data_IF_196535628285
#
_entry.id   IF_196535628285
#
_cell.length_a   1.000
_cell.length_b   1.000
_cell.length_c   1.000
_cell.angle_alpha   90.00
_cell.angle_beta   90.00
_cell.angle_gamma   90.00
#
_symmetry.space_group_name_H-M   'P 1'
#
loop_
_entity.id
_entity.type
_entity.pdbx_description
1 polymer ?
#
# COMPACT_ATOMS: atom_id res chain seq x y z
N UNK A 1 13.50 10.46 1.54
CA UNK A 1 14.98 9.46 1.59
C UNK A 1 16.28 10.28 1.52
N UNK A 2 16.39 11.07 0.97
CA UNK A 2 17.70 12.16 0.90
C UNK A 2 17.98 13.00 2.36
N UNK A 3 17.21 13.44 2.70
CA UNK A 3 17.08 13.56 4.41
C UNK A 3 17.73 13.14 5.23
N UNK A 4 17.12 11.51 5.28
CA UNK A 4 17.73 10.56 5.72
C UNK A 4 19.31 9.42 5.39
N UNK A 5 19.66 10.13 4.19
CA UNK A 5 20.91 9.58 3.53
C UNK A 5 20.47 8.19 3.11
N UNK A 6 19.66 7.71 2.73
CA UNK A 6 18.59 6.10 2.01
C UNK A 6 19.42 5.93 0.91
N UNK A 7 20.45 5.16 0.62
CA UNK A 7 20.59 4.37 -0.32
C UNK A 7 20.02 3.36 -0.62
N UNK A 8 19.76 2.40 -0.23
CA UNK A 8 19.25 1.21 -0.26
C UNK A 8 17.38 0.81 0.38
N UNK A 9 16.61 0.95 -0.26
CA UNK A 9 15.41 0.64 0.62
C UNK A 9 14.53 -0.49 -0.07
N UNK A 10 13.78 -1.09 1.12
CA UNK A 10 12.89 -2.02 0.73
C UNK A 10 11.68 -1.43 0.86
N UNK A 11 10.46 -0.95 -0.34
CA UNK A 11 9.10 -0.62 0.55
C UNK A 11 8.23 -1.88 0.77
N UNK A 12 7.94 -1.63 1.93
CA UNK A 12 6.26 -2.25 2.45
C UNK A 12 4.87 -1.23 2.56
N UNK A 13 4.39 -0.86 1.53
CA UNK A 13 3.22 -0.48 1.63
C UNK A 13 1.73 -1.02 1.65
N UNK A 14 0.94 -0.12 2.14
CA UNK A 14 -1.01 -0.71 2.54
C UNK A 14 -1.51 0.38 1.45
N UNK A 15 -2.89 -0.23 0.77
CA UNK A 15 -3.56 0.53 0.21
C UNK A 15 -2.89 1.53 -0.79
N UNK A 16 -3.59 3.32 0.29
CA UNK A 16 -2.96 4.29 -0.87
C UNK A 16 -1.36 4.41 -0.46
N UNK A 17 -1.12 4.17 -0.08
CA UNK A 17 0.82 3.85 -0.16
C UNK A 17 0.66 3.03 -1.06
N UNK A 18 0.43 2.16 -1.56
CA UNK A 18 0.76 1.40 -2.95
C UNK A 18 0.94 2.26 -4.18
N UNK A 19 -0.07 3.50 -3.85
CA UNK A 19 0.12 4.34 -5.18
C UNK A 19 1.27 5.63 -5.04
N UNK A 20 1.14 5.36 -3.66
CA UNK A 20 2.79 6.26 -3.53
C UNK A 20 4.05 5.71 -3.74
N UNK A 21 4.03 4.12 -3.64
CA UNK A 21 5.04 3.25 -3.63
C UNK A 21 5.06 3.28 -5.48
N UNK A 22 4.21 2.92 -6.20
CA UNK A 22 4.26 3.06 -8.03
C UNK A 22 4.50 4.38 -8.29
N UNK A 23 4.29 5.57 -7.66
CA UNK A 23 4.84 6.83 -7.90
C UNK A 23 6.19 6.85 -7.80
N UNK A 24 6.88 6.49 -6.52
CA UNK A 24 8.00 6.61 -6.19
C UNK A 24 8.65 5.53 -7.23
N UNK A 25 8.47 3.81 -7.49
CA UNK A 25 9.10 3.00 -8.81
C UNK A 25 9.03 4.18 -10.15
N UNK A 26 8.20 4.52 -10.66
CA UNK A 26 8.56 5.64 -11.70
C UNK A 26 9.27 6.77 -11.63
N UNK A 27 9.79 7.36 -10.73
CA UNK A 27 10.39 8.33 -10.67
C UNK A 27 11.49 7.82 -10.67
N UNK A 28 11.73 6.13 -9.67
CA UNK A 28 13.03 5.92 -9.34
C UNK A 28 13.75 5.35 -11.01
N UNK A 29 12.75 4.81 -11.84
CA UNK A 29 13.14 4.40 -13.06
C UNK A 29 13.38 5.32 -13.96
N UNK A 30 13.47 6.71 -13.77
CA UNK A 30 13.19 7.63 -14.75
C UNK A 30 14.25 8.62 -14.34
N UNK A 31 15.40 7.79 -13.20
CA UNK A 31 16.83 8.54 -12.72
C UNK A 31 17.71 8.23 -13.61
N UNK A 32 18.26 9.24 -13.93
CA UNK A 32 19.40 8.45 -14.83
C UNK A 32 20.82 8.95 -14.38
N UNK A 33 21.73 8.27 -14.37
CA UNK A 33 23.14 8.64 -13.64
C UNK A 33 23.28 8.44 -12.43
N UNK A 34 22.59 7.49 -11.93
CA UNK A 34 22.25 7.22 -10.42
C UNK A 34 21.65 5.52 -10.17
N UNK A 35 22.39 5.07 -8.63
CA UNK A 35 22.51 3.50 -8.77
C UNK A 35 20.67 3.59 -8.59
N UNK A 36 19.41 2.40 -8.67
CA UNK A 36 18.33 2.26 -8.10
C UNK A 36 18.37 2.87 -6.89
N UNK A 37 17.16 3.03 -6.44
CA UNK A 37 17.22 3.08 -4.94
C UNK A 37 16.60 2.33 -4.02
N UNK A 38 15.60 0.99 -5.07
CA UNK A 38 14.75 0.05 -4.47
C UNK A 38 14.95 -1.08 -4.47
N UNK A 39 15.20 -1.93 -3.66
CA UNK A 39 15.92 -2.97 -3.64
C UNK A 39 14.45 -4.08 -4.03
N UNK A 40 13.35 -3.76 -3.20
CA UNK A 40 12.44 -4.76 -3.37
C UNK A 40 11.15 -3.98 -3.09
N UNK A 41 10.07 -4.07 -3.56
CA UNK A 41 8.88 -4.02 -2.89
C UNK A 41 7.54 -4.67 -2.87
N UNK A 42 7.13 -4.78 -1.54
CA UNK A 42 5.62 -5.85 -1.39
C UNK A 42 4.43 -4.53 -1.08
N UNK A 43 3.74 -4.99 -1.71
CA UNK A 43 2.43 -3.66 -1.86
C UNK A 43 1.01 -4.83 -0.98
N UNK A 44 0.06 -4.38 -0.34
CA UNK A 44 -0.62 -4.72 0.57
C UNK A 44 -2.24 -4.18 0.07
N UNK A 45 -2.91 -5.19 -0.15
CA UNK A 45 -5.15 -4.80 -0.71
C UNK A 45 -4.33 -3.73 -0.92
N UNK A 46 -4.22 -2.87 -2.09
CA UNK A 46 -4.28 -1.78 -3.01
C UNK A 46 -4.99 -1.70 -4.14
N UNK A 47 -5.07 -0.97 -4.45
CA UNK A 47 -6.38 -0.47 -5.71
C UNK A 47 -5.26 -0.09 -7.12
N UNK A 48 -4.40 -1.03 -7.36
CA UNK A 48 -3.20 -1.29 -8.61
C UNK A 48 -3.60 -0.90 -9.63
N UNK A 49 -4.52 -1.50 -10.07
CA UNK A 49 -5.31 -1.40 -11.28
C UNK A 49 -6.77 -0.25 -11.45
N UNK A 50 -6.56 0.80 -11.96
CA UNK A 50 -7.86 1.30 -11.85
C UNK A 50 -9.13 1.30 -12.18
N UNK A 51 -9.27 0.06 -13.19
CA UNK A 51 -10.34 -1.17 -13.91
C UNK A 51 -11.02 -1.50 -12.69
N UNK A 52 -10.25 -2.09 -11.72
CA UNK A 52 -10.35 -3.38 -10.89
C UNK A 52 -10.87 -2.60 -9.60
N UNK A 53 -11.10 -1.29 -9.54
CA UNK A 53 -11.22 -0.68 -8.07
C UNK A 53 -12.57 -0.67 -8.07
N UNK A 54 -12.76 -0.97 -6.43
CA UNK A 54 -14.53 -1.50 -6.52
C UNK A 54 -14.67 -0.13 -5.09
N UNK A 55 -14.99 1.05 -5.65
CA UNK A 55 -15.03 1.90 -5.13
C UNK A 55 -16.40 1.84 -3.72
N UNK A 56 -16.71 1.55 -2.85
CA UNK A 56 -17.81 1.76 -1.90
C UNK A 56 -18.42 3.35 -1.83
N UNK A 57 -19.18 2.95 -1.48
CA UNK A 57 -20.18 4.23 -1.80
C UNK A 57 -19.87 5.42 -0.57
N UNK A 58 -19.40 5.31 0.47
CA UNK A 58 -18.53 5.95 1.08
C UNK A 58 -17.66 6.95 0.54
N UNK A 59 -16.39 6.44 -0.07
CA UNK A 59 -15.57 7.08 -1.25
C UNK A 59 -16.28 7.70 -2.07
N UNK A 60 -17.24 7.22 -2.70
CA UNK A 60 -18.34 7.76 -3.88
C UNK A 60 -18.72 9.16 -3.38
N UNK A 61 -18.91 8.86 -2.41
CA UNK A 61 -19.75 10.30 -1.41
C UNK A 61 -18.71 11.83 -0.83
N UNK A 62 -17.87 10.99 -0.32
CA UNK A 62 -16.42 11.68 -0.37
C UNK A 62 -15.79 12.28 -1.06
N UNK A 63 -15.62 11.49 -2.53
CA UNK A 63 -15.54 12.24 -3.72
C UNK A 63 -16.10 13.07 -4.33
N UNK A 64 -16.97 13.31 -3.95
CA UNK A 64 -18.29 14.45 -4.26
C UNK A 64 -17.91 15.84 -3.88
N UNK A 65 -19.03 16.92 -4.54
CA UNK A 65 -18.78 18.34 -3.86
C UNK A 65 -19.38 18.47 -2.50
N UNK A 66 -20.14 17.47 -2.26
CA UNK A 66 -20.46 17.17 -0.45
C UNK A 66 -19.56 16.62 0.43
N UNK A 67 -18.28 16.16 -0.31
CA UNK A 67 -17.51 15.24 0.79
C UNK A 67 -17.07 15.76 2.32
N UNK A 68 -17.06 17.19 2.01
CA UNK A 68 -16.46 18.06 3.30
C UNK A 68 -17.84 17.91 4.12
N UNK A 69 -18.73 17.83 4.11
CA UNK A 69 -19.85 17.62 4.95
C UNK A 69 -20.18 16.03 4.80
N UNK A 70 -20.04 14.89 4.17
CA UNK A 70 -19.86 14.36 4.55
C UNK A 70 -18.47 13.59 5.58
N UNK A 71 -17.83 14.26 5.56
CA UNK A 71 -16.92 14.13 6.30
C UNK A 71 -16.81 14.99 7.99
N UNK A 72 -17.41 15.93 7.77
CA UNK A 72 -18.36 16.74 8.89
C UNK A 72 -19.17 15.82 9.88
N UNK A 73 -19.90 15.43 9.29
CA UNK A 73 -20.78 14.20 9.65
C UNK A 73 -20.91 12.78 9.94
N UNK A 74 -19.12 12.74 9.50
CA UNK A 74 -19.17 11.31 10.23
C UNK A 74 -19.04 11.12 11.45
N UNK A 75 -19.81 10.48 12.22
CA UNK A 75 -20.17 10.32 13.55
C UNK A 75 -18.71 9.09 13.74
N UNK A 76 -18.51 8.56 15.30
CA UNK A 76 -17.58 7.41 15.78
C UNK A 76 -18.11 6.02 15.28
N UNK A 77 -20.01 6.14 15.34
CA UNK A 77 -20.60 5.04 15.01
C UNK A 77 -20.98 4.49 13.90
N UNK A 78 -20.80 5.91 12.93
CA UNK A 78 -20.87 5.46 11.63
C UNK A 78 -19.55 4.82 11.08
N UNK A 79 -18.39 5.34 11.40
CA UNK A 79 -16.87 4.79 11.20
C UNK A 79 -16.73 3.47 11.64
N UNK A 80 -17.23 3.22 12.95
CA UNK A 80 -17.17 1.66 13.45
C UNK A 80 -17.77 0.71 12.63
N UNK A 81 -18.83 0.95 12.14
CA UNK A 81 -19.85 0.00 10.90
C UNK A 81 -19.00 0.60 9.74
N UNK A 82 -18.36 1.43 9.23
CA UNK A 82 -17.97 1.70 7.85
C UNK A 82 -16.79 0.68 7.75
N UNK A 83 -15.82 0.63 8.83
CA UNK A 83 -14.38 0.30 9.19
C UNK A 83 -14.39 -1.21 9.51
N UNK A 84 -15.52 -1.52 10.11
CA UNK A 84 -15.50 -3.04 11.00
C UNK A 84 -16.01 -3.89 8.99
N UNK A 85 -16.40 -3.12 8.58
CA UNK A 85 -17.31 -3.58 7.51
C UNK A 85 -16.18 -4.12 6.25
N UNK A 86 -14.39 -3.65 5.87
CA UNK A 86 -13.64 -4.23 5.36
C UNK A 86 -12.74 -5.31 5.84
N UNK A 87 -12.71 -5.39 6.91
CA UNK A 87 -12.36 -6.74 7.65
C UNK A 87 -13.03 -7.83 7.40
N UNK A 88 -12.02 -9.15 7.47
CA UNK A 88 -12.79 -10.17 7.18
C UNK A 88 -13.59 -10.74 8.19
N UNK A 89 -14.50 -12.10 7.68
CA UNK A 89 -15.72 -11.84 8.77
C UNK A 89 -14.97 -12.44 10.09
N UNK A 90 -14.08 -13.06 10.37
CA UNK A 90 -13.55 -13.53 11.69
C UNK A 90 -12.06 -12.91 12.70
N UNK A 91 -12.07 -11.72 11.69
CA UNK A 91 -10.97 -11.16 12.05
C UNK A 91 -11.18 -9.33 12.27
N UNK A 92 -12.49 -8.76 12.58
CA UNK A 92 -13.51 -7.93 13.03
C UNK A 92 -12.65 -7.28 14.42
N UNK A 93 -12.29 -5.95 13.99
CA UNK A 93 -11.89 -4.80 15.18
C UNK A 93 -12.97 -5.11 16.83
N UNK A 94 -12.17 -5.11 17.50
CA UNK A 94 -13.18 -5.00 18.63
C UNK A 94 -13.10 -3.44 19.08
N UNK A 95 -14.70 -3.57 20.37
CA UNK A 95 -14.59 -1.83 20.47
C UNK A 95 -13.16 -1.11 20.67
N UNK A 96 -11.99 -1.74 21.57
CA UNK A 96 -10.55 -1.17 22.21
C UNK A 96 -10.13 -0.88 20.89
N UNK A 97 -10.09 -1.76 19.54
CA UNK A 97 -8.95 -1.30 18.60
C UNK A 97 -10.17 -0.23 17.50
N UNK A 98 -11.05 -0.29 17.78
CA UNK A 98 -12.18 0.54 17.18
C UNK A 98 -11.81 2.36 17.52
N UNK A 99 -12.17 2.24 19.34
CA UNK A 99 -11.19 3.45 20.06
C UNK A 99 -10.14 3.93 19.13
N UNK A 100 -9.29 2.65 19.00
CA UNK A 100 -7.54 3.40 18.88
C UNK A 100 -7.88 3.86 17.51
N UNK A 101 -8.65 3.17 16.85
CA UNK A 101 -8.26 3.38 15.04
C UNK A 101 -9.06 5.24 15.27
N UNK A 102 -9.93 5.30 16.11
CA UNK A 102 -10.50 6.27 15.79
C UNK A 102 -9.81 7.25 16.36
N UNK A 103 -9.35 7.28 17.31
CA UNK A 103 -8.28 8.30 18.25
C UNK A 103 -7.00 8.67 17.16
N UNK A 104 -6.89 7.57 16.40
CA UNK A 104 -5.95 7.63 15.44
C UNK A 104 -5.76 8.88 14.58
N UNK A 105 -7.56 8.64 13.79
CA UNK A 105 -8.00 9.32 12.15
C UNK A 105 -7.94 10.72 12.78
N UNK A 106 -8.86 10.92 14.20
CA UNK A 106 -8.99 12.41 14.39
C UNK A 106 -7.97 13.43 15.08
N UNK A 107 -7.23 12.84 15.27
CA UNK A 107 -5.68 13.70 15.53
C UNK A 107 -5.32 14.50 15.11
N UNK A 108 -4.55 15.67 15.44
CA UNK A 108 -4.80 16.85 15.22
C UNK A 108 -5.49 17.15 13.87
N UNK A 109 -6.75 17.27 14.34
CA UNK A 109 -8.35 17.39 13.05
C UNK A 109 -7.85 16.73 11.86
N UNK A 110 -7.06 15.20 11.41
CA UNK A 110 -6.78 14.67 10.76
C UNK A 110 -8.52 13.94 10.08
N UNK A 111 -9.16 14.08 10.42
CA UNK A 111 -10.58 13.98 9.65
C UNK A 111 -10.56 14.77 8.21
N UNK A 112 -9.83 15.77 8.00
CA UNK A 112 -10.03 16.35 7.36
C UNK A 112 -9.16 16.10 6.33
N UNK A 113 -8.65 15.20 6.16
CA UNK A 113 -7.26 14.41 5.25
C UNK A 113 -8.09 13.86 4.27
N UNK A 114 -9.23 13.28 4.86
CA UNK A 114 -10.01 11.81 3.96
C UNK A 114 -10.47 13.21 2.93
N UNK A 115 -11.20 14.09 2.53
CA UNK A 115 -11.36 14.90 1.53
C UNK A 115 -10.84 15.03 0.59
N UNK A 116 -9.00 15.64 1.49
CA UNK A 116 -8.08 16.15 0.75
C UNK A 116 -7.28 14.65 -0.39
N UNK A 117 -7.20 13.78 0.27
CA UNK A 117 -6.85 12.09 0.10
C UNK A 117 -7.38 11.36 -1.12
N UNK A 118 -8.97 11.36 -1.07
CA UNK A 118 -10.03 11.05 -1.71
C UNK A 118 -9.62 11.14 -3.51
N UNK A 119 -8.86 12.65 -3.94
CA UNK A 119 -8.52 12.78 -4.52
C UNK A 119 -7.90 11.83 -5.49
N UNK A 120 -7.07 11.43 -5.01
CA UNK A 120 -6.09 9.81 -5.65
C UNK A 120 -6.69 8.94 -6.49
N UNK A 121 -8.27 8.96 -6.05
CA UNK A 121 -9.14 7.91 -6.96
C UNK A 121 -9.22 8.25 -8.39
N UNK A 122 -9.04 9.50 -8.51
CA UNK A 122 -9.22 10.37 -10.10
C UNK A 122 -7.51 10.07 -10.46
N UNK A 123 -6.54 10.83 -9.65
CA UNK A 123 -5.67 10.45 -10.12
C UNK A 123 -4.61 9.30 -10.43
N UNK A 124 -5.11 8.06 -10.02
CA UNK A 124 -4.77 6.54 -10.32
C UNK A 124 -5.57 6.56 -12.08
N UNK A 125 -6.45 7.31 -12.01
CA UNK A 125 -6.95 6.93 -13.73
C UNK A 125 -6.58 7.50 -14.68
N UNK A 126 -5.83 9.39 -14.59
CA UNK A 126 -4.96 9.86 -15.24
C UNK A 126 -3.40 9.46 -15.50
N UNK A 127 -2.66 9.02 -14.05
CA UNK A 127 -2.05 8.20 -14.35
C UNK A 127 -1.61 6.71 -14.20
N UNK A 128 -2.78 6.07 -15.17
CA UNK A 128 -2.60 4.41 -14.98
C UNK A 128 -1.65 4.05 -15.73
N UNK A 129 -0.87 4.51 -16.89
CA UNK A 129 -0.18 3.96 -17.87
C UNK A 129 1.63 4.38 -16.84
N UNK A 130 1.43 5.38 -16.07
CA UNK A 130 3.05 5.77 -15.28
C UNK A 130 3.22 4.63 -14.27
N UNK A 131 1.87 4.47 -13.34
CA UNK A 131 2.09 3.89 -12.23
C UNK A 131 1.44 1.99 -12.47
N UNK A 132 0.68 2.23 -13.37
CA UNK A 132 0.89 0.29 -13.92
C UNK A 132 2.33 0.37 -14.36
N UNK A 133 2.52 1.23 -15.36
CA UNK A 133 3.83 0.78 -16.25
C UNK A 133 5.14 0.90 -15.33
N UNK A 134 5.20 1.30 -14.18
CA UNK A 134 6.23 1.19 -13.40
C UNK A 134 6.25 -0.08 -12.42
N UNK A 135 5.02 -0.61 -12.37
CA UNK A 135 5.11 -1.88 -11.90
C UNK A 135 5.37 -3.14 -12.96
N UNK A 136 5.13 -2.97 -14.14
CA UNK A 136 5.22 -3.98 -15.09
C UNK A 136 6.63 -4.00 -15.55
N UNK A 137 7.25 -2.95 -15.30
CA UNK A 137 8.66 -2.53 -15.83
C UNK A 137 9.73 -2.53 -14.56
N UNK A 138 9.16 -2.92 -13.24
CA UNK A 138 10.06 -2.57 -12.21
C UNK A 138 11.41 -3.53 -12.21
N UNK A 139 12.48 -2.91 -12.12
CA UNK A 139 13.48 -3.84 -12.23
C UNK A 139 13.99 -4.58 -10.67
N UNK A 140 13.25 -4.36 -9.91
CA UNK A 140 13.36 -5.12 -8.81
C UNK A 140 12.34 -6.23 -7.92
N UNK A 141 12.81 -7.06 -7.55
CA UNK A 141 11.61 -7.53 -7.09
C UNK A 141 10.55 -7.23 -6.23
N UNK A 142 9.13 -7.94 -6.96
CA UNK A 142 7.73 -7.43 -5.91
C UNK A 142 7.17 -8.59 -5.70
N UNK A 143 6.89 -8.50 -4.65
CA UNK A 143 5.75 -9.35 -3.55
C UNK A 143 4.37 -8.33 -3.84
N UNK A 144 3.23 -8.98 -3.31
CA UNK A 144 1.66 -9.25 -3.34
C UNK A 144 1.50 -9.93 -2.18
N UNK A 145 1.16 -9.10 -0.93
CA UNK A 145 0.22 -9.99 0.29
C UNK A 145 -1.15 -9.37 -0.28
N UNK A 146 -2.27 -10.06 0.28
CA UNK A 146 -3.47 -9.76 -0.36
C UNK A 146 -4.79 -10.56 0.29
N UNK A 147 -5.34 -10.22 1.39
CA UNK A 147 -6.32 -10.23 1.81
C UNK A 147 -7.42 -10.76 0.83
N UNK A 148 -8.08 -11.80 0.63
CA UNK A 148 -8.53 -12.42 -0.60
C UNK A 148 -10.54 -11.73 0.07
N UNK A 149 -10.61 -11.91 0.96
CA UNK A 149 -12.27 -11.26 1.64
C UNK A 149 -12.47 -9.82 1.43
N UNK A 150 -10.85 -8.73 1.20
CA UNK A 150 -11.05 -7.19 1.25
C UNK A 150 -12.02 -7.18 -0.07
N UNK A 151 -13.60 -6.44 0.69
CA UNK A 151 -14.31 -5.88 -0.80
C UNK A 151 -14.11 -4.65 -1.68
N UNK A 152 -12.69 -4.25 -1.32
CA UNK A 152 -12.34 -2.96 -1.84
C UNK A 152 -11.55 -3.96 -3.26
N UNK A 153 -10.26 -4.22 -2.65
CA UNK A 153 -9.33 -5.07 -3.73
C UNK A 153 -9.02 -6.22 -2.98
N UNK A 154 -9.49 -7.60 -3.30
CA UNK A 154 -9.47 -8.59 -2.50
C UNK A 154 -9.22 -9.47 -3.83
N UNK A 155 -10.04 -10.79 -4.01
CA UNK A 155 -9.72 -11.57 -4.48
C UNK A 155 -9.35 -11.39 -6.42
N UNK A 156 -10.47 -10.29 -6.26
CA UNK A 156 -10.70 -9.78 -7.96
C UNK A 156 -9.54 -8.89 -8.35
N UNK A 157 -8.83 -8.18 -7.81
CA UNK A 157 -7.64 -7.41 -7.94
C UNK A 157 -6.67 -8.71 -7.98
N UNK A 158 -6.57 -9.85 -6.98
CA UNK A 158 -5.31 -11.04 -6.83
C UNK A 158 -5.39 -11.22 -8.61
N UNK A 159 -6.37 -11.54 -8.52
CA UNK A 159 -6.92 -11.90 -10.73
C UNK A 159 -6.38 -11.62 -11.39
N UNK A 160 -6.69 -10.35 -11.12
CA UNK A 160 -6.25 -9.32 -12.24
C UNK A 160 -4.50 -8.90 -12.02
N UNK A 161 -4.27 -9.02 -11.38
CA UNK A 161 -2.21 -8.78 -11.17
C UNK A 161 -1.75 -10.21 -12.15
N UNK A 162 -2.20 -10.91 -11.78
CA UNK A 162 -1.67 -12.27 -11.97
C UNK A 162 -2.00 -12.13 -14.05
N UNK A 163 -3.06 -11.67 -14.15
CA UNK A 163 -2.91 -11.38 -15.61
C UNK A 163 -2.17 -10.29 -16.42
N UNK A 164 -1.57 -9.30 -15.70
CA UNK A 164 -1.18 -8.23 -15.91
C UNK A 164 0.58 -9.08 -16.26
N UNK A 165 1.17 -9.37 -14.77
CA UNK A 165 2.18 -9.79 -14.42
C UNK A 165 2.64 -11.21 -14.33
N UNK A 166 1.57 -12.07 -14.56
CA UNK A 166 2.01 -13.84 -14.91
C UNK A 166 2.56 -13.76 -13.65
N UNK A 167 3.30 -14.98 -13.92
CA UNK A 167 3.99 -15.24 -12.73
C UNK A 167 5.49 -15.11 -12.23
N UNK A 168 5.78 -13.83 -13.03
CA UNK A 168 6.75 -12.82 -12.42
C UNK A 168 6.94 -12.67 -10.90
N UNK A 169 5.94 -12.40 -10.17
CA UNK A 169 6.29 -11.43 -8.87
C UNK A 169 5.26 -11.98 -8.15
N UNK A 170 5.58 -12.37 -6.65
CA UNK A 170 5.36 -13.48 -5.93
C UNK A 170 4.06 -13.00 -4.85
N UNK A 171 2.97 -13.85 -5.33
CA UNK A 171 1.83 -13.42 -4.45
C UNK A 171 1.36 -14.74 -3.81
N UNK A 172 0.93 -14.05 -2.39
CA UNK A 172 0.18 -14.62 -1.10
C UNK A 172 -1.09 -14.01 -0.87
N UNK A 173 -1.88 -14.82 -1.58
CA UNK A 173 -3.17 -14.28 -1.12
C UNK A 173 -3.86 -14.86 0.40
N UNK A 174 -4.35 -14.41 1.15
CA UNK A 174 -4.49 -14.90 2.19
C UNK A 174 -6.25 -14.87 2.43
N UNK A 175 -6.24 -16.32 2.85
CA UNK A 175 -7.98 -16.40 2.99
C UNK A 175 -8.93 -15.87 4.09
N UNK A 176 -10.08 -15.27 3.85
CA UNK A 176 -10.77 -15.05 4.72
C UNK A 176 -10.45 -13.69 5.33
N UNK A 177 -9.23 -12.89 4.87
CA UNK A 177 -8.36 -11.79 5.20
C UNK A 177 -8.95 -10.77 4.37
N UNK A 178 -9.49 -9.43 5.19
CA UNK A 178 -9.67 -8.40 5.05
C UNK A 178 -8.83 -7.16 3.93
N UNK A 179 -9.18 -5.95 4.31
CA UNK A 179 -8.34 -4.73 3.54
C UNK A 179 -6.98 -4.67 4.31
N UNK A 180 -7.13 -4.82 5.75
CA UNK A 180 -5.93 -4.89 6.54
C UNK A 180 -4.98 -5.91 7.12
N UNK A 181 -4.26 -6.66 6.10
CA UNK A 181 -4.09 -8.03 6.28
C UNK A 181 -3.02 -7.81 7.56
N UNK A 182 -2.45 -7.11 7.63
CA UNK A 182 -1.21 -6.38 8.31
C UNK A 182 -1.26 -6.20 10.14
N UNK A 183 -2.91 -6.23 10.15
CA UNK A 183 -3.83 -5.87 11.62
C UNK A 183 -4.52 -7.11 11.91
N UNK A 184 -4.97 -7.85 10.79
CA UNK A 184 -5.92 -8.81 10.66
C UNK A 184 -5.44 -10.48 11.18
N UNK A 185 -4.14 -10.42 10.30
CA UNK A 185 -3.05 -11.83 10.11
C UNK A 185 -1.66 -11.10 9.93
N UNK A 186 -0.93 -10.20 11.80
CA UNK A 186 -0.20 -9.62 11.39
C UNK A 186 1.18 -10.73 11.28
N UNK A 187 1.20 -11.84 11.97
CA UNK A 187 2.04 -13.11 11.48
C UNK A 187 2.09 -13.77 10.40
N UNK A 188 0.98 -13.97 9.71
CA UNK A 188 0.84 -14.66 8.50
C UNK A 188 1.81 -12.92 7.30
N UNK A 189 1.20 -11.96 7.42
CA UNK A 189 2.18 -11.08 6.28
C UNK A 189 3.74 -11.10 7.26
N UNK A 190 3.82 -10.70 8.37
CA UNK A 190 5.48 -11.03 8.88
C UNK A 190 6.25 -12.12 8.34
N UNK A 191 5.32 -13.40 8.33
CA UNK A 191 6.19 -14.51 7.65
C UNK A 191 6.32 -14.21 6.20
N UNK A 192 5.27 -13.94 5.46
CA UNK A 192 5.84 -14.03 4.21
C UNK A 192 6.13 -12.68 3.66
N UNK A 193 6.19 -11.23 4.61
CA UNK A 193 7.20 -10.42 3.90
C UNK A 193 8.98 -10.80 4.58
N UNK A 194 8.79 -11.38 5.51
CA UNK A 194 10.41 -12.40 6.16
C UNK A 194 11.04 -13.15 5.20
N UNK A 195 9.87 -13.79 4.59
CA UNK A 195 10.65 -14.74 3.55
C UNK A 195 10.91 -14.27 2.00
N UNK A 196 10.23 -13.10 1.89
CA UNK A 196 11.18 -12.75 0.69
C UNK A 196 12.22 -11.37 0.87
N UNK A 197 12.31 -10.28 1.83
CA UNK A 197 13.02 -9.98 2.59
C UNK A 197 14.77 -11.00 2.95
N UNK A 198 14.35 -12.24 3.22
CA UNK A 198 15.32 -12.91 3.35
C UNK A 198 16.05 -13.76 1.68
N UNK A 199 15.16 -13.80 0.70
CA UNK A 199 15.56 -14.14 -0.42
C UNK A 199 16.37 -13.27 -1.32
N UNK A 200 15.91 -11.74 -0.87
CA UNK A 200 16.32 -10.56 -1.77
C UNK A 200 17.13 -9.76 -0.96
N UNK A 201 17.44 -9.98 0.03
CA UNK A 201 18.64 -9.30 0.62
C UNK A 201 20.26 -10.16 1.13
N UNK A 202 19.88 -11.44 0.83
CA UNK A 202 21.34 -12.04 0.72
C UNK A 202 22.28 -11.76 -0.77
N UNK A 203 21.64 -11.12 -1.58
CA UNK A 203 22.62 -11.06 -2.74
C UNK A 203 23.29 -9.96 -3.06
N UNK A 204 23.28 -9.22 -2.19
CA UNK A 204 24.05 -7.87 -2.11
C UNK A 204 25.33 -7.66 -1.28
N UNK A 205 25.25 -8.71 -0.26
CA UNK A 205 26.37 -8.29 0.90
C UNK A 205 28.07 -8.40 0.02
N UNK A 206 28.21 -7.88 -0.75
CA UNK A 206 29.63 -7.09 -1.12
C UNK A 206 29.78 -5.60 -1.61
N UNK A 207 29.37 -5.17 -0.63
CA UNK A 207 30.30 -3.70 -0.43
C UNK A 207 31.41 -3.75 0.60
N UNK A 208 32.52 -3.86 0.53
CA UNK A 208 34.09 -3.54 1.37
C UNK A 208 33.64 -2.31 1.82
N UNK A 209 33.85 -1.43 3.13
CA UNK A 209 33.72 -0.33 3.82
C UNK A 209 34.94 0.63 3.04
N UNK A 210 34.15 1.73 2.68
CA UNK A 210 35.40 2.90 1.98
C UNK A 210 35.65 3.27 2.82
N UNK A 211 37.07 3.38 3.34
CA UNK A 211 37.91 3.97 4.21
C UNK A 211 37.51 5.59 4.06
N UNK A 212 37.35 5.54 4.98
CA UNK A 212 37.16 7.45 5.01
C UNK A 212 38.41 7.70 5.24
N UNK A 213 39.29 8.38 4.62
CA UNK A 213 40.29 8.91 4.62
C UNK A 213 40.22 9.97 5.14
N UNK A 214 41.03 10.48 6.08
CA UNK A 214 40.53 11.61 7.13
C UNK A 214 42.10 12.62 6.30
N UNK A 215 41.70 14.13 5.69
CA UNK A 215 42.63 14.98 5.33
C UNK A 215 43.17 15.83 6.84
N UNK A 216 44.60 15.90 6.65
CA UNK A 216 45.61 16.76 7.24
C UNK A 216 45.29 17.35 8.05
#
# INVERSE_FOLDING_TARGET
MDRLDLSDVHILAHDYGDTVAQELLARDQARTGHDRLFKSVCLLNGGLFPETHRARLIQKLLASPLGSLVNRLTTKSRFDKSFSAVFGPDSKPDARALDDFWGLITENDGRHVFTSLIGYMHERRINRERWVGALIHCPCPIQLINGSADPVSGAHMVARYRQIMGDRDEIRALDGVGHYPQVEQPDQVAAAYREFLDRHSAAFSSHPPQNRDTPS
#
